data_IF_662745081107
#
_entry.id   IF_662745081107
#
_cell.length_a   1.000
_cell.length_b   1.000
_cell.length_c   1.000
_cell.angle_alpha   90.00
_cell.angle_beta   90.00
_cell.angle_gamma   90.00
#
_symmetry.space_group_name_H-M   'P 1'
#
loop_
_entity.id
_entity.type
_entity.pdbx_description
1 polymer ?
#
# COMPACT_ATOMS: atom_id res chain seq x y z
N UNK A 1 -17.19 -1.59 -3.43
CA UNK A 1 -17.50 -1.39 -1.82
C UNK A 1 -17.96 -2.50 -1.92
N UNK A 2 -16.98 -3.28 -0.24
CA UNK A 2 -17.63 -4.55 0.19
C UNK A 2 -17.97 -4.27 1.89
N UNK A 3 -18.75 -4.45 2.11
CA UNK A 3 -19.59 -4.62 3.30
C UNK A 3 -19.12 -5.88 4.26
N UNK A 4 -18.19 -5.18 5.22
CA UNK A 4 -17.28 -6.05 6.29
C UNK A 4 -18.17 -7.35 7.10
N UNK A 5 -19.15 -7.66 6.99
CA UNK A 5 -20.12 -9.03 7.23
C UNK A 5 -19.68 -10.06 5.79
N UNK A 6 -19.50 -9.29 4.77
CA UNK A 6 -18.99 -10.47 3.23
C UNK A 6 -17.42 -10.44 2.87
N UNK A 7 -16.60 -10.16 3.69
CA UNK A 7 -15.68 -10.91 4.10
C UNK A 7 -15.38 -11.96 3.12
N UNK A 8 -16.07 -12.64 4.37
CA UNK A 8 -15.69 -14.62 3.72
C UNK A 8 -15.76 -15.26 2.53
N UNK A 9 -17.14 -13.71 1.82
CA UNK A 9 -17.81 -14.66 0.73
C UNK A 9 -16.70 -15.06 -0.17
N UNK A 10 -15.62 -14.62 -0.67
CA UNK A 10 -14.44 -14.90 -1.48
C UNK A 10 -13.83 -16.07 -1.40
N UNK A 11 -12.74 -16.77 -2.30
CA UNK A 11 -11.68 -17.71 -1.92
C UNK A 11 -10.59 -16.76 -1.80
N UNK A 12 -10.41 -15.67 -1.39
CA UNK A 12 -9.33 -15.09 -1.00
C UNK A 12 -9.86 -13.59 -0.04
N UNK A 13 -8.70 -13.73 0.73
CA UNK A 13 -8.87 -12.70 2.02
C UNK A 13 -9.24 -11.45 0.93
N UNK A 14 -9.89 -10.41 1.47
CA UNK A 14 -10.36 -8.79 0.76
C UNK A 14 -9.06 -7.89 1.14
N UNK A 15 -8.24 -8.41 2.51
CA UNK A 15 -7.42 -7.45 2.99
C UNK A 15 -5.82 -8.15 2.60
N UNK A 16 -5.79 -9.15 1.28
CA UNK A 16 -4.73 -9.20 0.46
C UNK A 16 -4.16 -8.48 -0.05
N UNK A 17 -3.30 -7.45 0.15
CA UNK A 17 -2.42 -6.67 -1.23
C UNK A 17 -2.05 -7.41 -2.51
N UNK A 18 -2.09 -8.70 -2.26
CA UNK A 18 -1.75 -9.33 -3.67
C UNK A 18 -2.92 -9.90 -4.38
N UNK A 19 -4.03 -9.40 -4.05
CA UNK A 19 -5.27 -9.77 -4.58
C UNK A 19 -6.07 -8.21 -4.98
N UNK A 20 -6.71 -9.09 -6.18
CA UNK A 20 -7.50 -7.69 -6.93
C UNK A 20 -9.07 -7.81 -6.28
N UNK A 21 -9.93 -7.15 -6.49
CA UNK A 21 -11.73 -7.12 -6.01
C UNK A 21 -11.83 -7.61 -7.56
N UNK A 22 -12.65 -8.77 -7.91
CA UNK A 22 -13.24 -8.56 -9.07
C UNK A 22 -13.89 -7.91 -9.90
N UNK A 23 -14.05 -6.36 -10.55
CA UNK A 23 -14.89 -5.87 -11.03
C UNK A 23 -16.40 -6.40 -11.37
N UNK A 24 -16.29 -7.59 -11.46
CA UNK A 24 -17.53 -8.43 -12.36
C UNK A 24 -18.40 -8.02 -10.83
N UNK A 25 -18.00 -8.85 -9.87
CA UNK A 25 -18.81 -8.95 -8.12
C UNK A 25 -18.35 -7.70 -7.48
N UNK A 26 -17.66 -6.77 -7.69
CA UNK A 26 -17.38 -5.32 -6.68
C UNK A 26 -16.78 -4.35 -8.03
N UNK A 27 -18.76 -3.76 -8.21
CA UNK A 27 -18.55 -2.99 -9.29
C UNK A 27 -17.63 -1.56 -8.89
N UNK A 28 -17.11 -0.75 -9.99
CA UNK A 28 -16.21 0.60 -9.72
C UNK A 28 -17.27 1.24 -9.46
N UNK A 29 -17.13 2.55 -8.52
CA UNK A 29 -18.01 3.36 -8.27
C UNK A 29 -17.40 4.61 -8.40
N UNK A 30 -18.16 5.50 -9.43
CA UNK A 30 -17.16 6.82 -9.61
C UNK A 30 -17.28 8.00 -8.77
N UNK A 31 -16.60 8.45 -8.29
CA UNK A 31 -15.92 9.24 -7.19
C UNK A 31 -15.32 10.74 -7.60
N UNK A 32 -15.05 11.02 -8.68
CA UNK A 32 -14.87 12.19 -8.93
C UNK A 32 -12.89 12.09 -10.09
N UNK A 33 -12.73 13.22 -10.35
CA UNK A 33 -11.85 13.59 -11.81
C UNK A 33 -10.65 14.15 -11.13
N UNK A 34 -9.29 13.70 -10.82
CA UNK A 34 -8.37 14.49 -10.81
C UNK A 34 -7.69 15.04 -12.16
N UNK A 35 -7.36 16.37 -12.12
CA UNK A 35 -6.61 17.00 -12.98
C UNK A 35 -4.99 17.95 -12.60
N UNK A 36 -4.27 17.66 -13.46
CA UNK A 36 -3.30 17.80 -12.96
C UNK A 36 -2.60 18.98 -14.28
N UNK A 37 -2.64 20.38 -13.49
CA UNK A 37 -2.74 21.04 -14.67
C UNK A 37 -1.62 22.27 -13.95
N UNK A 38 -0.71 21.88 -13.26
CA UNK A 38 0.55 22.99 -12.78
C UNK A 38 1.48 22.07 -12.61
N UNK A 39 2.91 22.41 -13.23
CA UNK A 39 3.98 21.57 -12.88
C UNK A 39 4.92 22.51 -11.62
N UNK A 40 5.61 21.87 -11.27
CA UNK A 40 6.31 22.69 -10.05
C UNK A 40 7.08 23.67 -10.54
N UNK A 41 7.10 24.82 -9.63
CA UNK A 41 8.41 25.26 -9.63
C UNK A 41 9.59 25.28 -9.40
N UNK A 42 9.55 24.69 -8.15
CA UNK A 42 11.01 24.00 -7.83
C UNK A 42 10.90 22.77 -7.41
N UNK A 43 11.70 22.12 -8.41
CA UNK A 43 11.53 20.69 -8.17
C UNK A 43 12.07 20.29 -6.91
N UNK A 44 13.45 20.81 -5.84
CA UNK A 44 13.60 19.98 -4.58
C UNK A 44 12.69 20.64 -3.49
N UNK A 45 12.17 21.65 -3.58
CA UNK A 45 11.48 22.36 -3.04
C UNK A 45 10.06 21.97 -2.94
N UNK A 46 9.82 21.31 -3.38
CA UNK A 46 8.17 20.57 -4.20
C UNK A 46 8.14 19.56 -4.10
N UNK A 47 8.81 19.03 -5.44
CA UNK A 47 9.06 17.53 -5.19
C UNK A 47 9.70 16.43 -4.58
N UNK A 48 10.63 16.81 -4.22
CA UNK A 48 12.23 16.18 -3.91
C UNK A 48 11.62 16.16 -1.61
N UNK A 49 10.86 17.35 -1.45
CA UNK A 49 10.24 17.50 -0.29
C UNK A 49 9.23 17.14 0.19
N UNK A 50 8.49 16.67 -0.84
CA UNK A 50 7.05 16.23 -0.98
C UNK A 50 7.09 14.87 0.35
N UNK A 51 5.93 14.68 1.25
CA UNK A 51 5.79 13.94 2.22
C UNK A 51 4.06 13.33 1.96
N UNK A 52 3.74 11.51 1.78
CA UNK A 52 2.72 11.45 1.70
C UNK A 52 2.97 10.29 2.67
N UNK A 53 2.12 9.87 3.32
CA UNK A 53 2.10 8.80 4.61
C UNK A 53 0.23 8.15 4.60
N UNK A 54 0.34 6.79 4.02
CA UNK A 54 -1.00 5.93 4.10
C UNK A 54 -1.97 6.57 5.65
N UNK A 55 -0.99 6.88 6.63
CA UNK A 55 -1.82 7.58 8.25
C UNK A 55 -2.12 8.69 8.37
N UNK A 56 -2.19 9.26 6.96
CA UNK A 56 -2.62 10.85 6.45
C UNK A 56 -4.05 10.58 6.20
N UNK A 57 -4.98 10.13 6.91
CA UNK A 57 -6.39 10.14 7.09
C UNK A 57 -7.24 11.02 7.37
N UNK A 58 -8.55 11.76 6.77
CA UNK A 58 -9.88 12.54 7.08
C UNK A 58 -10.88 11.90 7.57
N UNK A 59 -11.04 12.22 8.24
CA UNK A 59 -12.59 12.12 9.36
C UNK A 59 -13.13 11.30 8.07
N UNK A 60 -14.04 10.32 8.80
CA UNK A 60 -14.56 9.23 7.74
C UNK A 60 -13.69 8.73 6.77
N UNK A 61 -12.44 8.70 7.00
CA UNK A 61 -11.73 6.89 5.94
C UNK A 61 -10.82 6.61 7.38
N UNK A 62 -10.94 5.23 7.52
CA UNK A 62 -10.23 4.63 8.34
C UNK A 62 -9.06 3.33 7.82
N UNK A 63 -8.41 2.61 8.52
CA UNK A 63 -7.48 1.84 8.16
C UNK A 63 -8.23 0.26 8.38
N UNK A 64 -8.01 -0.48 7.21
CA UNK A 64 -8.58 -1.89 7.39
C UNK A 64 -7.53 -3.05 8.13
N UNK A 65 -7.72 -4.02 8.39
CA UNK A 65 -6.31 -5.11 9.29
C UNK A 65 -5.66 -5.54 7.95
N UNK A 66 -5.30 -5.38 6.88
CA UNK A 66 -4.63 -5.14 6.22
C UNK A 66 -3.14 -5.10 6.81
N UNK A 67 -2.27 -6.26 6.67
CA UNK A 67 -0.69 -6.46 7.51
C UNK A 67 0.15 -5.41 6.75
N UNK A 68 0.03 -5.12 5.95
CA UNK A 68 0.93 -4.16 5.01
C UNK A 68 0.36 -3.19 5.00
N UNK A 69 -0.68 -2.30 4.91
CA UNK A 69 -1.18 -1.31 5.59
C UNK A 69 -0.64 -0.96 6.79
N UNK A 70 -1.21 -1.69 7.62
CA UNK A 70 -0.66 -1.69 9.55
C UNK A 70 0.79 -1.24 9.44
N UNK A 71 1.47 -1.81 8.57
CA UNK A 71 2.90 -1.40 8.57
C UNK A 71 3.38 0.06 8.17
N UNK A 72 2.88 0.48 6.88
CA UNK A 72 3.12 1.37 5.84
C UNK A 72 2.48 2.37 6.99
N UNK A 73 1.45 2.44 7.52
CA UNK A 73 0.94 3.66 8.40
C UNK A 73 1.94 3.88 9.31
N UNK A 74 2.89 3.35 9.81
CA UNK A 74 4.35 3.53 10.75
C UNK A 74 5.42 3.93 10.03
N UNK A 75 5.80 3.10 8.85
CA UNK A 75 6.92 3.40 8.43
C UNK A 75 6.84 4.44 7.71
N UNK A 76 6.02 5.79 7.08
CA UNK A 76 6.34 6.46 6.46
C UNK A 76 6.18 7.64 6.90
N UNK A 77 6.23 8.30 8.14
CA UNK A 77 6.37 9.16 9.27
C UNK A 77 7.65 9.23 9.43
N UNK A 78 8.27 7.55 10.18
CA UNK A 78 9.10 7.29 10.94
C UNK A 78 10.66 8.01 9.64
N UNK A 79 10.39 7.27 8.45
CA UNK A 79 11.10 7.58 7.00
C UNK A 79 11.17 9.16 7.37
N UNK A 80 9.96 9.90 7.39
CA UNK A 80 10.23 11.09 6.59
C UNK A 80 10.99 11.75 8.41
N UNK A 81 10.69 11.60 9.07
CA UNK A 81 11.41 12.55 9.87
C UNK A 81 12.95 12.42 10.01
N UNK A 82 13.38 11.57 9.45
CA UNK A 82 14.84 11.06 9.32
C UNK A 82 15.55 11.79 8.06
N UNK A 83 14.35 11.75 7.07
CA UNK A 83 14.91 12.30 5.52
C UNK A 83 14.64 13.57 5.52
N UNK A 84 13.39 14.36 6.25
CA UNK A 84 13.41 16.21 6.10
C UNK A 84 13.29 15.98 7.61
N UNK A 85 13.60 15.70 8.29
CA UNK A 85 13.79 16.41 9.53
C UNK A 85 12.26 16.40 10.24
N UNK A 86 12.33 16.33 12.14
CA UNK A 86 11.37 16.41 13.02
C UNK A 86 9.89 16.94 12.58
N UNK A 87 10.05 18.12 11.77
CA UNK A 87 9.65 19.52 11.48
C UNK A 87 8.61 19.20 10.10
N UNK A 88 9.39 18.19 9.20
CA UNK A 88 8.83 18.21 7.47
C UNK A 88 7.32 18.61 7.09
N UNK A 89 6.57 17.97 8.16
CA UNK A 89 4.91 18.77 8.19
C UNK A 89 4.56 20.07 7.79
N UNK A 90 5.60 20.96 8.57
CA UNK A 90 5.71 22.54 8.51
C UNK A 90 6.36 23.25 7.23
N UNK A 91 6.86 22.16 5.97
CA UNK A 91 7.60 22.82 5.19
C UNK A 91 6.52 23.06 3.88
N UNK A 92 6.46 24.13 2.91
CA UNK A 92 4.84 24.49 2.38
C UNK A 92 3.79 23.67 1.71
N UNK A 93 4.94 22.18 1.21
CA UNK A 93 4.23 21.35 0.28
C UNK A 93 3.32 19.97 1.02
N UNK A 94 3.95 20.18 2.28
CA UNK A 94 3.20 19.31 3.14
C UNK A 94 1.76 19.66 4.32
N UNK A 95 2.12 21.76 4.05
CA UNK A 95 1.61 22.15 5.26
C UNK A 95 0.22 21.63 5.15
N UNK A 96 -0.98 21.59 5.83
CA UNK A 96 -2.43 21.65 5.55
C UNK A 96 -2.64 23.14 5.32
N UNK A 97 -3.72 22.83 4.33
CA UNK A 97 -4.42 24.11 3.70
C UNK A 97 -5.52 24.65 4.77
N UNK A 98 -5.75 23.68 6.05
CA UNK A 98 -6.64 24.04 6.70
C UNK A 98 -5.90 24.88 7.91
N UNK A 99 -6.60 25.59 8.96
CA UNK A 99 -6.11 26.14 10.42
C UNK A 99 -5.77 24.66 11.61
N UNK A 100 -4.34 24.37 11.59
CA UNK A 100 -4.25 23.85 12.73
C UNK A 100 -3.54 23.76 13.88
N UNK A 101 -4.14 23.26 15.02
CA UNK A 101 -3.72 24.14 16.36
C UNK A 101 -3.57 22.73 16.86
N UNK A 102 -1.83 22.57 17.26
CA UNK A 102 -1.38 21.43 18.31
C UNK A 102 -0.40 21.63 19.49
N UNK A 103 0.08 20.79 20.27
CA UNK A 103 0.64 21.67 21.34
C UNK A 103 2.11 21.14 21.05
N UNK A 104 2.91 20.77 20.06
CA UNK A 104 3.99 20.44 19.53
C UNK A 104 4.65 21.61 18.95
N UNK A 105 5.82 21.83 19.98
CA UNK A 105 6.51 22.93 20.00
C UNK A 105 8.09 23.16 19.31
N UNK A 106 9.10 22.19 19.23
CA UNK A 106 10.65 21.84 19.23
C UNK A 106 10.85 21.29 18.06
N UNK A 107 12.04 20.66 18.10
CA UNK A 107 12.36 20.28 17.13
C UNK A 107 13.53 20.86 16.36
N UNK A 108 14.84 19.98 15.45
CA UNK A 108 14.95 21.21 14.45
C UNK A 108 14.40 21.97 13.46
N UNK A 109 14.65 22.56 12.95
CA UNK A 109 14.43 23.67 11.85
C UNK A 109 12.69 23.89 12.11
N UNK A 110 12.52 24.23 13.40
CA UNK A 110 10.97 24.73 13.74
C UNK A 110 11.24 26.09 13.38
N UNK A 111 10.30 26.53 12.55
CA UNK A 111 10.11 28.20 12.03
C UNK A 111 8.69 28.81 12.40
N UNK A 112 7.74 27.94 13.22
CA UNK A 112 6.53 28.44 13.30
C UNK A 112 6.65 29.58 14.33
N UNK A 113 6.09 30.58 14.29
CA UNK A 113 6.07 31.53 15.12
C UNK A 113 4.95 30.86 16.27
N UNK A 114 5.25 30.92 17.60
CA UNK A 114 4.59 30.17 18.79
C UNK A 114 4.48 31.76 19.87
N UNK A 115 3.44 32.34 20.25
CA UNK A 115 3.26 33.04 21.19
C UNK A 115 2.63 32.65 22.52
N UNK A 116 2.12 31.32 22.47
CA UNK A 116 1.11 30.62 23.50
C UNK A 116 2.13 30.62 25.00
N UNK A 117 1.90 30.80 26.02
CA UNK A 117 2.61 30.22 27.22
C UNK A 117 2.30 28.94 27.50
N UNK A 118 1.20 28.08 27.04
CA UNK A 118 0.68 26.55 27.71
C UNK A 118 0.99 25.59 26.38
N UNK A 119 2.06 24.86 26.39
CA UNK A 119 2.15 23.98 25.79
C UNK A 119 1.57 22.45 26.10
N UNK A 120 0.58 22.64 26.78
CA UNK A 120 0.07 20.83 27.84
C UNK A 120 -1.52 21.16 27.84
N UNK A 121 -2.06 19.64 27.79
CA UNK A 121 -3.46 19.67 27.97
C UNK A 121 -3.79 18.68 28.46
N UNK A 122 -4.78 18.45 29.23
CA UNK A 122 -5.42 19.88 29.89
C UNK A 122 -4.92 20.92 30.46
N UNK A 123 -5.54 22.30 30.21
CA UNK A 123 -5.38 23.36 31.09
C UNK A 123 -6.18 24.04 31.61
N UNK A 124 -6.01 24.97 32.73
CA UNK A 124 -6.33 26.17 33.32
C UNK A 124 -5.98 27.66 33.04
N UNK A 125 -5.26 27.30 32.25
CA UNK A 125 -4.34 28.78 31.99
C UNK A 125 -4.53 29.18 30.90
N UNK A 126 -5.64 28.14 29.46
CA UNK A 126 -5.70 27.91 28.06
C UNK A 126 -6.67 27.78 28.10
N UNK A 127 -7.65 28.07 26.90
CA UNK A 127 -9.00 27.72 26.62
C UNK A 127 -9.04 26.41 25.46
N UNK A 128 -7.76 25.69 25.78
CA UNK A 128 -7.55 24.69 25.12
C UNK A 128 -8.80 23.07 24.61
N UNK A 129 -9.21 22.75 24.31
CA UNK A 129 -10.28 21.87 23.47
C UNK A 129 -10.01 20.62 22.29
N UNK A 130 -10.65 19.79 22.57
CA UNK A 130 -10.70 18.73 21.53
C UNK A 130 -11.58 18.99 20.60
N UNK A 131 -11.25 18.81 18.99
CA UNK A 131 -12.08 18.99 18.37
C UNK A 131 -13.09 17.86 18.63
N UNK A 132 -14.69 18.25 18.35
CA UNK A 132 -15.77 17.24 18.60
C UNK A 132 -15.36 15.52 17.44
N UNK A 133 -15.84 14.64 18.64
CA UNK A 133 -15.11 13.38 18.16
C UNK A 133 -16.24 12.67 16.52
N UNK A 134 -15.92 12.35 15.57
CA UNK A 134 -15.55 11.75 14.59
C UNK A 134 -15.89 10.33 14.63
N UNK A 135 -17.17 9.84 15.21
CA UNK A 135 -17.35 8.36 15.69
C UNK A 135 -16.93 7.46 14.65
N UNK A 136 -16.41 6.04 15.04
CA UNK A 136 -15.99 5.36 14.13
C UNK A 136 -16.82 4.16 14.65
N UNK A 137 -17.53 2.90 14.00
CA UNK A 137 -17.84 2.11 13.83
C UNK A 137 -17.43 1.34 15.04
N UNK A 138 -17.48 1.08 15.95
CA UNK A 138 -17.07 -0.28 16.90
C UNK A 138 -16.79 -1.61 16.07
N UNK A 139 -15.70 -2.15 15.27
CA UNK A 139 -16.09 -3.65 15.11
C UNK A 139 -15.19 -4.34 16.80
N UNK A 140 -15.48 -5.53 16.80
CA UNK A 140 -15.06 -6.70 18.00
C UNK A 140 -13.82 -7.22 16.93
N UNK A 141 -12.93 -7.47 17.40
CA UNK A 141 -11.67 -7.91 17.44
C UNK A 141 -11.47 -9.23 18.08
N UNK A 142 -11.26 -10.26 17.78
CA UNK A 142 -11.58 -12.06 18.05
C UNK A 142 -10.26 -12.67 17.95
N UNK A 143 -9.41 -13.19 18.26
CA UNK A 143 -8.42 -13.76 18.08
C UNK A 143 -7.15 -14.13 19.14
N UNK A 144 -6.09 -14.77 18.68
CA UNK A 144 -4.99 -15.07 19.39
C UNK A 144 -4.04 -13.80 18.61
N UNK A 145 -3.01 -13.68 19.96
CA UNK A 145 -1.81 -12.71 18.86
C UNK A 145 -1.02 -13.23 18.72
N UNK A 146 -0.84 -13.53 17.25
CA UNK A 146 0.54 -14.35 16.90
C UNK A 146 0.87 -14.23 15.71
N UNK A 147 2.16 -14.01 14.80
CA UNK A 147 2.86 -14.33 14.39
C UNK A 147 1.96 -15.99 12.61
N UNK A 148 1.59 -15.42 12.08
CA UNK A 148 0.68 -16.11 11.04
C UNK A 148 0.32 -15.75 9.67
N UNK A 149 0.92 -16.76 8.69
CA UNK A 149 0.53 -16.55 7.17
C UNK A 149 -1.66 -16.05 7.59
N UNK A 150 -2.01 -15.34 6.41
CA UNK A 150 -3.37 -15.62 6.26
C UNK A 150 -4.04 -16.70 5.34
N UNK A 151 -5.42 -17.16 6.23
CA UNK A 151 -6.18 -18.57 5.55
C UNK A 151 -5.95 -18.74 4.72
N UNK A 152 -6.93 -17.86 3.95
CA UNK A 152 -7.16 -17.66 2.35
C UNK A 152 -6.06 -17.41 1.45
N UNK A 153 -4.93 -17.93 1.54
CA UNK A 153 -3.41 -17.15 0.84
C UNK A 153 -3.98 -17.35 -0.96
N UNK A 154 -4.27 -18.05 -1.41
CA UNK A 154 -4.78 -18.76 -2.61
C UNK A 154 -3.72 -17.61 -4.06
N UNK A 155 -2.45 -18.18 -4.08
CA UNK A 155 -1.27 -17.55 -4.62
C UNK A 155 -1.63 -17.62 -6.32
N UNK A 156 -1.89 -18.87 -6.50
CA UNK A 156 -1.80 -19.17 -7.74
C UNK A 156 -3.03 -18.37 -9.10
N UNK A 157 -4.25 -18.42 -8.12
CA UNK A 157 -5.28 -18.53 -8.99
C UNK A 157 -5.41 -17.49 -9.75
N UNK A 158 -5.40 -16.10 -9.34
CA UNK A 158 -5.23 -14.64 -9.78
C UNK A 158 -4.48 -14.52 -11.13
N UNK A 159 -3.18 -14.74 -10.69
CA UNK A 159 -2.11 -14.47 -11.58
C UNK A 159 -2.45 -15.65 -12.61
N UNK A 160 -2.72 -16.66 -12.30
CA UNK A 160 -3.45 -17.89 -13.74
C UNK A 160 -4.20 -16.93 -14.65
N UNK A 161 -5.51 -16.16 -13.79
CA UNK A 161 -6.62 -15.69 -14.48
C UNK A 161 -6.26 -14.41 -15.71
N UNK A 162 -5.28 -13.63 -14.37
CA UNK A 162 -4.92 -12.82 -14.93
C UNK A 162 -3.43 -13.11 -16.69
N UNK A 163 -2.73 -13.90 -16.70
CA UNK A 163 -2.40 -14.43 -17.81
C UNK A 163 -3.00 -14.86 -18.98
N UNK A 164 -4.01 -15.54 -18.96
CA UNK A 164 -5.38 -16.28 -19.42
C UNK A 164 -6.55 -15.01 -19.99
N UNK A 165 -6.38 -13.97 -19.31
CA UNK A 165 -7.04 -12.85 -19.90
C UNK A 165 -6.28 -11.98 -20.46
N UNK A 166 -5.25 -12.35 -21.17
CA UNK A 166 -4.44 -11.49 -21.72
C UNK A 166 -4.69 -12.04 -23.52
N UNK A 167 -4.38 -10.77 -24.45
CA UNK A 167 -4.08 -11.31 -25.84
C UNK A 167 -3.00 -12.28 -26.26
N UNK A 168 -3.05 -12.88 -27.08
CA UNK A 168 -1.61 -13.82 -27.15
C UNK A 168 -0.13 -13.15 -27.40
N UNK A 169 -0.40 -12.29 -28.35
CA UNK A 169 0.88 -11.82 -28.11
C UNK A 169 1.26 -11.03 -27.20
N UNK A 170 0.40 -10.13 -26.18
CA UNK A 170 0.94 -9.70 -24.84
C UNK A 170 1.41 -11.27 -23.89
N UNK A 171 0.92 -12.69 -24.01
CA UNK A 171 1.21 -13.71 -23.18
C UNK A 171 2.68 -14.02 -24.21
N UNK A 172 2.90 -14.00 -24.83
CA UNK A 172 4.19 -14.03 -25.83
C UNK A 172 5.60 -13.01 -24.80
N UNK A 173 4.78 -12.28 -25.37
CA UNK A 173 6.10 -10.93 -24.82
C UNK A 173 6.50 -11.38 -23.53
N UNK A 174 5.19 -11.87 -22.76
CA UNK A 174 5.84 -12.00 -20.56
C UNK A 174 6.49 -13.36 -21.11
N UNK A 175 5.95 -14.27 -22.05
CA UNK A 175 7.24 -15.39 -21.70
C UNK A 175 8.09 -14.97 -21.78
N UNK A 176 8.91 -14.57 -23.23
CA UNK A 176 9.91 -13.81 -23.75
C UNK A 176 10.53 -13.46 -22.92
N UNK A 177 9.89 -12.48 -21.84
CA UNK A 177 10.88 -11.53 -20.67
C UNK A 177 10.95 -12.45 -19.81
N UNK A 178 10.29 -12.96 -18.96
CA UNK A 178 10.53 -13.94 -17.86
C UNK A 178 11.53 -14.76 -18.08
N UNK A 179 10.82 -15.47 -19.39
CA UNK A 179 12.66 -16.75 -19.47
C UNK A 179 13.62 -16.19 -19.57
N UNK A 180 13.79 -14.72 -20.39
CA UNK A 180 15.20 -13.92 -20.58
C UNK A 180 15.84 -13.86 -18.97
N UNK A 181 14.95 -13.23 -18.11
CA UNK A 181 15.49 -13.49 -16.71
C UNK A 181 15.86 -14.49 -15.77
N UNK A 182 15.16 -15.21 -16.40
CA UNK A 182 15.77 -16.87 -15.82
C UNK A 182 16.80 -17.42 -16.37
N UNK A 183 17.34 -17.18 -17.86
CA UNK A 183 18.20 -17.09 -18.37
C UNK A 183 19.45 -16.60 -17.75
N UNK A 184 19.37 -15.77 -17.23
CA UNK A 184 20.27 -15.32 -16.54
C UNK A 184 21.24 -16.13 -15.63
N UNK A 185 22.51 -15.68 -15.76
CA UNK A 185 24.09 -16.97 -15.58
C UNK A 185 23.79 -16.95 -13.80
N UNK A 186 23.32 -15.62 -13.45
CA UNK A 186 23.29 -15.39 -11.75
C UNK A 186 22.02 -16.35 -11.26
N UNK A 187 21.04 -17.04 -12.15
CA UNK A 187 20.13 -17.58 -11.54
C UNK A 187 20.35 -19.46 -11.49
N UNK A 188 20.09 -19.72 -10.78
CA UNK A 188 21.04 -20.99 -10.01
C UNK A 188 19.59 -22.01 -10.76
N UNK A 189 20.12 -22.88 -11.48
CA UNK A 189 19.02 -24.15 -11.90
C UNK A 189 17.74 -24.58 -10.99
N UNK A 190 18.09 -24.43 -10.09
CA UNK A 190 17.23 -24.55 -8.92
C UNK A 190 16.27 -23.93 -8.39
N UNK A 191 16.61 -22.33 -8.33
CA UNK A 191 15.66 -21.08 -8.77
C UNK A 191 15.05 -21.60 -10.07
N UNK A 192 15.05 -21.54 -10.79
CA UNK A 192 14.83 -21.64 -12.86
C UNK A 192 13.33 -22.88 -12.26
N UNK A 193 14.09 -23.87 -11.45
CA UNK A 193 12.69 -25.09 -11.04
C UNK A 193 11.83 -24.00 -10.39
N UNK A 194 12.04 -23.94 -10.10
CA UNK A 194 11.23 -23.05 -7.90
C UNK A 194 10.52 -21.97 -9.30
N UNK A 195 10.63 -21.52 -9.49
CA UNK A 195 10.03 -20.62 -10.41
C UNK A 195 9.19 -21.06 -11.57
N UNK A 196 9.79 -22.13 -12.33
CA UNK A 196 9.19 -22.79 -13.34
C UNK A 196 7.56 -23.38 -12.66
N UNK A 197 8.09 -24.17 -11.40
CA UNK A 197 6.97 -25.00 -10.47
C UNK A 197 5.59 -23.83 -10.33
N UNK A 198 6.00 -22.51 -9.92
CA UNK A 198 5.55 -21.94 -9.38
C UNK A 198 4.20 -21.67 -10.23
N UNK A 199 5.41 -21.05 -11.73
CA UNK A 199 4.26 -20.31 -12.88
C UNK A 199 3.78 -21.69 -12.90
N UNK A 200 3.12 -23.02 -13.21
CA UNK A 200 2.42 -23.63 -13.30
C UNK A 200 1.56 -24.36 -12.56
N UNK A 201 1.83 -23.68 -11.40
CA UNK A 201 0.51 -23.45 -10.30
C UNK A 201 -0.31 -22.63 -10.84
N UNK A 202 0.24 -21.40 -11.52
CA UNK A 202 -0.42 -20.34 -11.57
C UNK A 202 -1.27 -20.92 -13.04
N UNK A 203 -0.66 -21.54 -14.32
CA UNK A 203 -0.99 -21.85 -15.77
C UNK A 203 -0.52 -22.98 -16.37
N UNK A 204 -0.96 -24.16 -16.22
CA UNK A 204 0.03 -24.92 -16.74
C UNK A 204 0.75 -24.57 -18.18
N UNK A 205 -0.20 -24.30 -18.96
CA UNK A 205 0.37 -24.26 -20.41
C UNK A 205 1.96 -22.91 -20.27
N UNK A 206 1.81 -21.93 -19.36
CA UNK A 206 2.65 -20.67 -19.28
C UNK A 206 4.13 -21.29 -18.28
N UNK A 207 4.05 -22.19 -17.56
CA UNK A 207 4.73 -23.07 -16.77
C UNK A 207 5.38 -24.04 -18.17
N UNK A 208 4.92 -24.72 -18.80
CA UNK A 208 5.75 -26.02 -20.15
C UNK A 208 6.02 -24.64 -20.46
N UNK A 209 5.46 -23.54 -21.21
CA UNK A 209 6.27 -22.79 -22.16
C UNK A 209 7.62 -21.93 -21.89
N UNK A 210 7.67 -21.89 -20.56
CA UNK A 210 8.77 -20.91 -19.66
C UNK A 210 10.06 -21.83 -20.45
N UNK A 211 9.47 -23.55 -19.42
CA UNK A 211 10.50 -24.15 -19.06
C UNK A 211 11.35 -25.07 -20.31
N UNK A 212 10.41 -24.95 -21.70
CA UNK A 212 10.97 -25.05 -22.95
C UNK A 212 11.60 -24.49 -23.78
N UNK A 213 11.79 -22.83 -22.88
CA UNK A 213 12.35 -21.78 -23.38
C UNK A 213 14.57 -21.87 -22.39
N UNK A 214 13.84 -22.70 -21.18
CA UNK A 214 15.11 -22.53 -20.37
C UNK A 214 15.66 -24.14 -20.75
N UNK A 215 15.29 -24.92 -21.65
CA UNK A 215 15.48 -26.58 -21.69
C UNK A 215 15.59 -27.06 -20.50
N UNK A 216 14.81 -26.63 -19.52
CA UNK A 216 14.79 -27.25 -18.36
C UNK A 216 13.42 -28.13 -17.99
N UNK A 217 13.47 -29.37 -17.79
CA UNK A 217 12.34 -30.52 -17.63
C UNK A 217 10.96 -29.95 -16.81
N UNK A 218 9.73 -29.73 -16.86
CA UNK A 218 8.75 -29.93 -16.13
C UNK A 218 8.64 -30.55 -15.20
N UNK A 219 8.68 -29.80 -13.97
CA UNK A 219 8.29 -30.33 -12.82
C UNK A 219 6.78 -31.32 -12.99
N UNK A 220 6.69 -32.37 -13.19
CA UNK A 220 4.91 -32.62 -12.84
C UNK A 220 4.67 -33.06 -11.48
#
# INVERSE_FOLDING_TARGET
>A
VIDPEEEERFDFDPLDDTKTWPEDEVPLRPVGRLVLNRNVDNFFNENEQLAFGPGLVVPGIYYSDDKMLQCRVFAYADTQRYRLGPNYLMLPVNAPKCAHHNNHYDGAMNFMHRDEEVDYYPSRHAPLRHAPPTPITPRPVVGRRQKATIHKQNDFKQPGERYRSWAPDRQERFIRRFAGELAHPKVSPELRAIWVNYLSQCDESLGVKIANRLNVKPSM
#
